data_IF_493059854132
#
_entry.id   IF_493059854132
#
_cell.length_a   1.000
_cell.length_b   1.000
_cell.length_c   1.000
_cell.angle_alpha   90.00
_cell.angle_beta   90.00
_cell.angle_gamma   90.00
#
_symmetry.space_group_name_H-M   'P 1'
#
loop_
_entity.id
_entity.type
_entity.pdbx_description
1 polymer ?
#
# COMPACT_ATOMS: atom_id res chain seq x y z
N UNK A 1 -43.86 27.64 41.14
CA UNK A 1 -42.07 27.05 41.41
C UNK A 1 -42.23 26.91 39.88
N UNK A 2 -41.48 26.99 38.42
CA UNK A 2 -40.93 26.15 37.74
C UNK A 2 -39.72 26.24 37.81
N UNK A 3 -39.17 25.20 37.56
CA UNK A 3 -37.87 24.54 37.48
C UNK A 3 -37.70 24.10 36.07
N UNK A 4 -37.25 24.95 35.29
CA UNK A 4 -36.63 25.01 34.07
C UNK A 4 -35.63 23.81 33.88
N UNK A 5 -35.45 22.76 33.08
CA UNK A 5 -34.57 21.89 33.09
C UNK A 5 -33.72 22.35 31.57
N UNK A 6 -32.32 22.77 31.73
CA UNK A 6 -32.05 23.17 30.72
C UNK A 6 -31.44 21.87 29.34
N UNK A 7 -32.18 22.33 27.98
CA UNK A 7 -32.00 21.19 27.37
C UNK A 7 -30.95 20.89 26.93
N UNK A 8 -29.42 21.60 26.83
CA UNK A 8 -27.66 21.13 26.97
C UNK A 8 -27.57 20.63 27.58
N UNK A 9 -27.66 20.15 28.73
CA UNK A 9 -27.07 19.12 29.95
C UNK A 9 -27.11 17.37 29.09
N UNK A 10 -28.89 17.78 28.50
CA UNK A 10 -29.08 16.01 27.65
C UNK A 10 -28.48 15.75 26.72
N UNK A 11 -27.96 17.00 25.87
CA UNK A 11 -26.96 16.22 24.49
C UNK A 11 -25.82 16.41 25.11
N UNK A 12 -25.01 16.97 26.07
CA UNK A 12 -23.69 16.73 26.39
C UNK A 12 -23.55 15.18 26.72
N UNK A 13 -24.12 14.68 27.87
CA UNK A 13 -24.40 13.52 28.62
C UNK A 13 -24.70 12.51 26.97
N UNK A 14 -25.45 12.68 25.76
CA UNK A 14 -26.02 11.73 25.01
C UNK A 14 -24.26 11.41 23.75
N UNK A 15 -23.42 12.50 23.58
CA UNK A 15 -22.16 12.56 23.04
C UNK A 15 -21.34 12.09 23.85
N UNK A 16 -21.15 12.14 25.15
CA UNK A 16 -19.97 11.09 26.33
C UNK A 16 -20.44 10.16 26.09
N UNK A 17 -21.96 9.57 26.39
CA UNK A 17 -21.77 8.07 26.22
C UNK A 17 -21.82 7.77 24.36
N UNK A 18 -22.18 8.17 23.51
CA UNK A 18 -21.69 7.57 22.17
C UNK A 18 -20.00 7.84 22.36
N UNK A 19 -19.08 8.37 22.67
CA UNK A 19 -17.62 8.23 22.86
C UNK A 19 -17.48 7.19 23.50
N UNK A 20 -17.85 6.95 24.58
CA UNK A 20 -17.50 5.52 25.34
C UNK A 20 -17.86 4.30 24.63
N UNK A 21 -19.04 4.21 23.60
CA UNK A 21 -19.14 3.03 22.72
C UNK A 21 -18.71 3.07 21.24
N UNK A 22 -17.78 4.17 20.90
CA UNK A 22 -16.97 4.07 19.61
C UNK A 22 -16.44 2.31 19.95
N UNK A 23 -16.54 1.72 19.23
CA UNK A 23 -15.77 -0.06 19.41
C UNK A 23 -14.62 0.42 18.94
N UNK A 24 -13.47 -0.43 20.31
CA UNK A 24 -11.74 0.27 19.65
C UNK A 24 -11.69 -0.50 17.97
N UNK A 25 -10.94 0.39 17.95
CA UNK A 25 -10.64 0.44 16.19
C UNK A 25 -10.32 -0.92 16.18
N UNK A 26 -10.62 -1.66 15.26
CA UNK A 26 -10.45 -3.13 15.41
C UNK A 26 -9.21 -3.07 14.81
N UNK A 27 -8.26 -4.47 15.73
CA UNK A 27 -6.73 -4.64 15.12
C UNK A 27 -6.90 -5.32 13.38
N UNK A 28 -6.66 -4.29 12.82
CA UNK A 28 -6.78 -4.94 11.24
C UNK A 28 -6.46 -6.36 11.01
N UNK A 29 -7.58 -7.28 11.34
CA UNK A 29 -6.89 -8.47 11.35
C UNK A 29 -6.20 -9.25 9.64
N UNK A 30 -5.86 -9.90 9.11
CA UNK A 30 -5.31 -10.76 7.85
C UNK A 30 -5.11 -12.15 8.10
N UNK A 31 -5.75 -12.87 6.72
CA UNK A 31 -5.27 -13.97 6.23
C UNK A 31 -4.04 -13.93 5.77
N UNK A 32 -2.73 -14.89 6.25
CA UNK A 32 -2.13 -14.81 5.54
C UNK A 32 -1.31 -16.14 5.43
N UNK A 33 -1.36 -16.59 3.97
CA UNK A 33 -0.83 -18.00 3.21
C UNK A 33 0.59 -17.99 2.91
N UNK A 34 1.06 -18.97 3.70
CA UNK A 34 2.58 -19.33 3.95
C UNK A 34 2.85 -20.21 2.94
N UNK A 35 3.77 -20.23 2.05
CA UNK A 35 4.69 -21.66 1.05
C UNK A 35 5.89 -21.99 1.39
N UNK A 36 6.24 -23.67 1.80
CA UNK A 36 7.53 -24.03 1.98
C UNK A 36 7.70 -25.09 0.95
N UNK A 37 9.19 -25.14 0.73
CA UNK A 37 9.23 -26.51 0.18
C UNK A 37 9.12 -27.99 1.11
N UNK A 38 8.65 -28.96 0.78
CA UNK A 38 8.35 -30.27 1.30
C UNK A 38 6.81 -30.40 1.75
N UNK A 39 6.52 -31.17 3.38
CA UNK A 39 5.55 -31.37 3.05
C UNK A 39 5.16 -31.04 4.32
N UNK A 40 5.48 -30.23 5.73
CA UNK A 40 5.56 -30.31 6.44
C UNK A 40 5.01 -28.45 7.50
N UNK A 41 5.10 -27.84 6.24
CA UNK A 41 5.05 -26.45 6.86
C UNK A 41 5.60 -26.02 7.74
N UNK A 42 7.07 -26.19 7.49
CA UNK A 42 8.18 -25.80 8.28
C UNK A 42 9.28 -25.44 7.41
N UNK A 43 10.67 -25.08 8.23
CA UNK A 43 11.67 -24.20 7.82
C UNK A 43 11.44 -22.68 7.53
N UNK A 44 12.25 -22.73 5.87
CA UNK A 44 12.41 -21.17 5.54
C UNK A 44 11.31 -21.27 4.68
N UNK A 45 10.08 -20.25 4.97
CA UNK A 45 9.78 -19.78 4.17
C UNK A 45 9.97 -18.92 2.77
N UNK A 46 9.17 -19.89 1.41
CA UNK A 46 9.39 -19.39 -0.11
C UNK A 46 8.77 -18.02 -0.25
N UNK A 47 7.11 -17.90 0.53
CA UNK A 47 6.40 -16.83 0.10
C UNK A 47 5.53 -16.65 0.99
N UNK A 48 5.35 -15.00 1.60
CA UNK A 48 4.23 -15.01 2.80
C UNK A 48 3.23 -14.21 2.04
N UNK A 49 2.14 -14.58 1.86
CA UNK A 49 1.13 -13.60 1.39
C UNK A 49 0.56 -13.06 2.58
N UNK A 50 -0.50 -11.56 2.41
CA UNK A 50 -1.10 -10.99 3.59
C UNK A 50 -2.05 -10.10 2.76
N UNK A 51 -3.59 -10.90 3.55
CA UNK A 51 -4.69 -9.85 2.79
C UNK A 51 -5.50 -9.91 4.07
N UNK A 52 -6.20 -8.26 4.02
CA UNK A 52 -7.03 -8.38 5.14
C UNK A 52 -7.92 -8.66 5.11
N UNK A 53 -8.89 -9.23 6.17
CA UNK A 53 -9.36 -10.45 6.84
C UNK A 53 -10.26 -9.72 7.91
N UNK A 54 -11.39 -9.81 7.85
CA UNK A 54 -12.57 -9.63 9.26
C UNK A 54 -12.64 -11.17 9.52
N UNK A 55 -13.18 -11.78 8.60
CA UNK A 55 -13.81 -13.09 8.73
C UNK A 55 -12.79 -14.51 8.33
N UNK A 56 -11.35 -14.18 9.28
CA UNK A 56 -10.54 -15.26 8.52
C UNK A 56 -10.38 -16.92 9.62
N UNK A 57 -10.37 -17.77 8.33
CA UNK A 57 -10.69 -18.89 8.98
C UNK A 57 -9.00 -19.48 8.78
N UNK A 58 -8.56 -19.96 9.31
CA UNK A 58 -6.93 -20.69 10.11
C UNK A 58 -6.74 -22.41 8.99
N UNK A 59 -6.08 -22.31 7.99
CA UNK A 59 -5.69 -23.60 7.04
C UNK A 59 -4.93 -24.39 7.36
N UNK A 60 -5.08 -25.91 7.96
CA UNK A 60 -3.85 -26.81 8.49
C UNK A 60 -3.28 -26.97 6.88
N UNK A 61 -2.23 -27.32 7.50
CA UNK A 61 -1.01 -27.78 6.80
C UNK A 61 -1.66 -28.12 5.39
N UNK A 62 -1.28 -28.04 3.81
CA UNK A 62 -1.76 -28.39 2.68
C UNK A 62 -0.87 -28.61 1.31
N UNK A 63 -0.73 -29.89 0.55
CA UNK A 63 0.24 -30.58 -0.21
C UNK A 63 -0.61 -29.77 -1.25
N UNK A 64 0.50 -29.13 -2.48
CA UNK A 64 0.44 -29.12 -3.37
C UNK A 64 2.43 -29.72 -4.62
N UNK A 65 2.17 -30.05 -5.83
CA UNK A 65 2.69 -30.21 -6.34
C UNK A 65 3.15 -29.36 -8.10
N UNK A 66 4.15 -28.52 -8.26
CA UNK A 66 4.88 -27.42 -8.65
C UNK A 66 6.06 -28.40 -10.16
N UNK A 67 6.29 -28.37 -11.27
CA UNK A 67 7.12 -29.26 -11.59
C UNK A 67 7.76 -30.54 -11.15
N UNK A 68 6.92 -31.29 -10.75
CA UNK A 68 7.27 -32.50 -10.13
C UNK A 68 8.17 -31.96 -8.41
N UNK A 69 8.11 -31.02 -8.06
CA UNK A 69 8.47 -30.82 -6.76
C UNK A 69 7.29 -30.77 -5.94
N UNK A 70 7.53 -31.21 -4.56
CA UNK A 70 6.32 -30.88 -3.67
C UNK A 70 6.39 -30.04 -2.79
N UNK A 71 5.29 -29.11 -2.76
CA UNK A 71 5.44 -27.74 -1.47
C UNK A 71 4.19 -28.22 -0.93
N UNK A 72 4.18 -27.33 0.12
CA UNK A 72 3.10 -27.50 1.47
C UNK A 72 2.80 -25.83 1.46
N UNK A 73 1.60 -25.63 1.63
CA UNK A 73 1.32 -23.66 2.07
C UNK A 73 0.45 -24.35 3.49
N UNK A 74 0.24 -23.56 3.92
CA UNK A 74 -1.10 -22.99 5.56
C UNK A 74 -1.51 -21.55 5.37
N UNK A 75 -2.35 -21.32 6.14
CA UNK A 75 -3.24 -19.74 6.43
C UNK A 75 -3.09 -19.87 7.53
N UNK A 76 -2.87 -18.75 8.00
CA UNK A 76 -2.73 -18.44 9.86
C UNK A 76 -3.64 -17.40 9.24
N UNK A 77 -4.56 -17.02 10.59
CA UNK A 77 -4.65 -15.42 10.96
C UNK A 77 -4.64 -14.76 12.15
N UNK A 78 -3.70 -13.21 11.82
CA UNK A 78 -3.53 -12.53 12.79
C UNK A 78 -3.80 -11.22 12.78
N UNK A 79 -3.36 -10.48 13.62
CA UNK A 79 -3.72 -9.24 14.56
C UNK A 79 -2.57 -8.08 14.50
N UNK A 80 -1.33 -8.58 14.59
CA UNK A 80 -0.29 -7.69 14.66
C UNK A 80 0.02 -7.05 13.41
N UNK A 81 1.06 -6.17 13.73
CA UNK A 81 1.64 -5.28 12.22
C UNK A 81 2.23 -6.77 11.21
N UNK A 82 1.83 -6.22 10.03
CA UNK A 82 2.34 -7.18 9.05
C UNK A 82 3.74 -7.37 8.52
N UNK A 83 4.32 -6.30 8.89
CA UNK A 83 5.19 -6.16 8.79
C UNK A 83 6.45 -6.89 9.87
N UNK A 84 6.32 -6.58 10.83
CA UNK A 84 6.61 -7.14 11.91
C UNK A 84 6.44 -8.51 11.71
N UNK A 85 5.23 -9.45 11.87
CA UNK A 85 4.60 -10.59 11.23
C UNK A 85 5.77 -11.02 9.78
N UNK A 86 5.67 -10.58 8.98
CA UNK A 86 6.54 -11.13 7.98
C UNK A 86 8.07 -11.42 8.25
N UNK A 87 8.65 -10.40 8.95
CA UNK A 87 9.65 -10.45 9.47
C UNK A 87 9.93 -11.29 10.27
N UNK A 88 9.49 -11.82 11.38
CA UNK A 88 8.89 -13.02 11.97
C UNK A 88 8.98 -14.50 11.32
N UNK A 89 8.48 -14.69 10.36
CA UNK A 89 7.55 -15.86 9.74
C UNK A 89 8.99 -15.94 8.93
N UNK A 90 9.93 -14.97 8.45
CA UNK A 90 11.02 -15.21 7.87
C UNK A 90 12.36 -15.44 8.58
N UNK A 91 12.27 -15.51 10.33
CA UNK A 91 13.01 -15.92 11.23
C UNK A 91 14.80 -15.06 10.62
N UNK A 92 14.72 -13.85 9.94
CA UNK A 92 16.15 -13.20 9.73
C UNK A 92 16.24 -14.19 8.65
N UNK A 93 15.74 -14.50 7.71
CA UNK A 93 16.28 -15.27 6.45
C UNK A 93 15.62 -13.82 5.42
N UNK A 94 16.93 -13.45 4.49
CA UNK A 94 16.64 -12.22 3.32
C UNK A 94 15.57 -12.23 2.45
N UNK A 95 14.64 -11.07 2.61
CA UNK A 95 13.13 -11.29 1.70
C UNK A 95 13.03 -10.04 1.59
N UNK A 96 12.15 -9.91 0.15
CA UNK A 96 11.90 -8.44 -0.52
C UNK A 96 9.89 -8.40 -0.36
N UNK A 97 9.96 -7.70 0.31
CA UNK A 97 8.19 -7.59 0.80
C UNK A 97 7.46 -6.24 0.09
N UNK A 98 6.70 -6.48 -0.88
CA UNK A 98 5.51 -5.83 -1.87
C UNK A 98 4.58 -5.78 -1.35
N UNK A 99 4.12 -4.43 -0.30
CA UNK A 99 3.01 -4.20 -0.29
C UNK A 99 2.27 -3.42 -1.42
N UNK A 100 1.15 -3.58 -1.48
CA UNK A 100 0.40 -2.97 -2.32
C UNK A 100 -0.70 -2.31 -2.32
N UNK A 101 -0.91 -1.15 -2.77
CA UNK A 101 -2.08 -0.22 -2.17
C UNK A 101 -2.42 0.39 -3.52
N UNK A 102 -3.91 0.80 -3.36
CA UNK A 102 -4.76 2.08 -4.55
C UNK A 102 -3.39 2.92 -4.63
N UNK A 103 -3.86 3.56 -6.04
CA UNK A 103 -3.34 4.93 -6.71
C UNK A 103 -2.62 6.03 -5.73
N UNK A 104 -1.42 6.40 -5.06
CA UNK A 104 -0.66 6.92 -4.62
C UNK A 104 -0.07 6.55 -3.20
N UNK A 105 -0.56 5.37 -2.96
CA UNK A 105 -0.12 4.43 -1.89
C UNK A 105 -1.34 4.97 -1.06
N UNK A 106 -2.91 5.10 -1.52
CA UNK A 106 -3.39 5.23 -0.22
C UNK A 106 -4.26 4.52 0.81
N UNK A 107 -4.43 3.45 -0.23
CA UNK A 107 -5.33 2.52 0.68
C UNK A 107 -4.27 1.14 0.59
N UNK A 108 -4.39 0.61 1.79
CA UNK A 108 -3.78 -0.72 1.64
C UNK A 108 -4.56 -1.98 0.99
N UNK A 109 -3.87 -2.64 -0.12
CA UNK A 109 -4.63 -3.98 -0.98
C UNK A 109 -4.46 -5.73 -0.66
N UNK A 110 -3.10 -5.34 -0.05
CA UNK A 110 -2.75 -6.71 0.50
C UNK A 110 -1.19 -6.73 0.10
N UNK A 111 -0.21 -7.33 0.71
CA UNK A 111 1.18 -7.98 0.69
C UNK A 111 1.55 -8.91 -0.32
N UNK A 112 2.80 -9.33 -0.65
CA UNK A 112 3.28 -10.44 -0.72
C UNK A 112 4.86 -10.39 -0.73
N UNK A 113 5.77 -11.40 0.11
CA UNK A 113 6.71 -11.26 0.68
C UNK A 113 7.58 -12.51 0.07
N UNK A 114 8.82 -12.40 -0.33
CA UNK A 114 9.39 -13.69 -1.22
C UNK A 114 11.02 -13.74 -0.08
N UNK A 115 11.33 -15.13 -0.25
CA UNK A 115 12.55 -15.05 -0.16
C UNK A 115 13.64 -14.70 -1.25
N UNK A 116 14.76 -14.20 -0.44
CA UNK A 116 15.42 -13.44 -1.40
C UNK A 116 16.80 -13.99 -1.28
N UNK A 117 16.79 -15.12 -2.20
CA UNK A 117 18.44 -16.03 -2.05
C UNK A 117 18.33 -15.97 -3.71
N UNK A 118 17.88 -15.16 -4.80
CA UNK A 118 18.34 -14.84 -5.62
C UNK A 118 18.16 -16.02 -7.02
N UNK A 119 17.37 -16.94 -6.59
CA UNK A 119 16.78 -18.69 -7.14
C UNK A 119 15.51 -18.32 -8.08
N UNK A 120 15.47 -18.84 -8.37
CA UNK A 120 13.88 -19.60 -8.92
C UNK A 120 13.35 -20.20 -7.66
N UNK A 121 11.94 -19.76 -7.76
CA UNK A 121 11.10 -20.50 -6.19
C UNK A 121 9.61 -20.22 -7.00
N UNK A 122 8.85 -21.37 -6.41
CA UNK A 122 7.10 -21.03 -6.73
C UNK A 122 6.76 -19.98 -5.96
N UNK A 123 5.64 -19.32 -6.70
CA UNK A 123 5.01 -18.26 -6.46
C UNK A 123 3.92 -18.10 -5.64
N UNK A 124 3.19 -18.99 -6.34
CA UNK A 124 2.09 -19.43 -5.18
C UNK A 124 1.72 -20.89 -5.13
N UNK A 125 0.14 -20.93 -4.53
CA UNK A 125 -0.40 -22.48 -4.66
C UNK A 125 -0.66 -23.10 -5.82
N UNK A 126 -0.99 -22.46 -6.93
CA UNK A 126 -1.06 -22.63 -7.91
C UNK A 126 -0.22 -23.47 -8.97
N UNK A 127 0.99 -22.91 -8.77
CA UNK A 127 1.97 -23.61 -9.29
C UNK A 127 2.23 -23.00 -10.52
N UNK A 128 1.86 -22.44 -11.54
CA UNK A 128 1.54 -22.02 -12.68
C UNK A 128 2.94 -20.71 -12.79
N UNK A 129 3.10 -20.03 -11.78
CA UNK A 129 4.18 -18.93 -11.74
C UNK A 129 5.19 -19.30 -10.99
N UNK A 130 6.16 -18.41 -11.00
CA UNK A 130 7.73 -18.52 -10.54
C UNK A 130 8.29 -17.56 -10.03
N UNK A 131 9.51 -16.69 -9.17
CA UNK A 131 9.53 -15.80 -9.32
C UNK A 131 11.21 -15.89 -8.99
N UNK A 132 12.03 -14.38 -9.12
CA UNK A 132 13.33 -14.55 -8.35
C UNK A 132 13.06 -13.12 -7.23
N UNK A 133 13.29 -13.48 -6.02
CA UNK A 133 14.02 -12.18 -5.36
C UNK A 133 14.77 -11.79 -4.78
N UNK A 134 16.04 -10.64 -4.59
CA UNK A 134 16.74 -10.14 -4.24
C UNK A 134 17.12 -8.87 -3.25
N UNK A 135 17.93 -9.14 -2.65
CA UNK A 135 18.53 -7.77 -1.38
C UNK A 135 19.50 -7.29 -2.32
N UNK A 136 20.52 -6.27 -2.30
CA UNK A 136 21.51 -5.92 -3.08
C UNK A 136 22.30 -5.05 -1.96
N UNK A 137 23.42 -5.49 -1.95
CA UNK A 137 24.18 -4.95 -1.19
C UNK A 137 24.37 -3.51 -0.81
N UNK A 138 23.47 -2.57 -2.27
CA UNK A 138 24.06 -0.98 -1.90
C UNK A 138 22.25 -0.62 -0.90
N UNK A 139 21.68 -1.94 -0.82
CA UNK A 139 20.08 -2.05 -0.21
C UNK A 139 18.74 -1.87 -1.38
N UNK A 140 19.56 -2.02 -2.78
CA UNK A 140 18.53 -1.72 -3.93
C UNK A 140 17.57 -3.28 -3.39
N UNK A 141 16.23 -3.71 -4.06
CA UNK A 141 15.73 -4.38 -4.22
C UNK A 141 15.54 -5.08 -5.53
N UNK A 142 15.70 -6.18 -6.08
CA UNK A 142 14.61 -6.59 -7.04
C UNK A 142 13.70 -7.80 -7.16
N UNK A 143 12.94 -8.27 -7.49
CA UNK A 143 11.56 -9.32 -7.97
C UNK A 143 11.22 -9.27 -9.25
N UNK A 144 11.11 -10.11 -9.76
CA UNK A 144 10.63 -10.41 -11.04
C UNK A 144 9.78 -12.06 -10.68
N UNK A 145 8.53 -11.64 -11.90
CA UNK A 145 7.66 -12.63 -11.71
C UNK A 145 7.72 -13.53 -13.08
N UNK A 146 7.84 -14.82 -13.28
CA UNK A 146 8.20 -15.45 -14.69
C UNK A 146 6.95 -16.44 -14.53
N UNK A 147 6.32 -17.20 -16.00
CA UNK A 147 5.61 -18.63 -16.35
C UNK A 147 6.31 -19.96 -16.37
N UNK A 148 7.04 -19.48 -16.41
CA UNK A 148 8.16 -20.96 -15.91
C UNK A 148 9.00 -20.78 -14.76
N UNK A 149 9.43 -22.46 -14.83
CA UNK A 149 10.85 -22.88 -13.47
C UNK A 149 12.09 -22.63 -13.31
N UNK A 150 12.65 -22.34 -14.69
CA UNK A 150 13.69 -21.51 -14.87
C UNK A 150 14.05 -20.25 -15.00
N UNK A 151 12.55 -19.55 -14.75
CA UNK A 151 13.19 -18.15 -13.89
C UNK A 151 13.68 -17.47 -15.58
N UNK A 152 13.33 -18.09 -16.85
CA UNK A 152 14.02 -17.52 -17.93
C UNK A 152 13.37 -16.55 -19.34
N UNK A 153 14.50 -15.51 -19.44
CA UNK A 153 14.14 -14.42 -20.38
C UNK A 153 13.33 -13.26 -19.65
N UNK A 154 12.37 -12.31 -19.98
CA UNK A 154 12.26 -11.32 -19.28
C UNK A 154 10.62 -11.69 -18.42
N UNK A 155 10.76 -11.54 -16.99
CA UNK A 155 9.67 -11.60 -15.82
C UNK A 155 8.49 -10.55 -16.63
N UNK A 156 7.20 -11.20 -16.69
CA UNK A 156 6.08 -10.42 -17.17
C UNK A 156 5.84 -9.15 -15.97
N UNK A 157 5.66 -9.50 -14.71
CA UNK A 157 6.23 -8.58 -13.60
C UNK A 157 6.89 -8.34 -13.06
N UNK A 158 7.66 -7.28 -12.72
CA UNK A 158 8.77 -7.29 -11.68
C UNK A 158 8.96 -5.95 -11.34
N UNK A 159 9.89 -5.68 -10.41
CA UNK A 159 10.08 -4.44 -9.50
C UNK A 159 11.36 -4.56 -9.17
N UNK A 160 12.30 -3.31 -9.70
CA UNK A 160 13.78 -2.84 -8.87
C UNK A 160 13.22 -1.46 -8.33
N UNK A 161 12.84 -1.30 -6.84
CA UNK A 161 13.28 -0.29 -6.08
C UNK A 161 14.47 -0.20 -6.07
N UNK A 162 15.23 1.28 -5.93
CA UNK A 162 16.46 1.57 -5.78
C UNK A 162 16.71 1.81 -4.45
N UNK A 163 17.71 1.98 -3.75
CA UNK A 163 18.15 1.97 -2.29
C UNK A 163 17.54 2.82 -1.19
N UNK A 164 17.55 4.05 -1.95
CA UNK A 164 16.54 5.39 -1.25
C UNK A 164 15.08 5.12 -1.60
N UNK A 165 14.27 4.72 -2.58
CA UNK A 165 13.14 3.83 -2.52
C UNK A 165 12.90 3.07 -1.35
N UNK A 166 13.59 1.86 -1.32
CA UNK A 166 13.64 1.13 0.03
C UNK A 166 13.63 1.29 1.17
N UNK A 167 15.03 2.12 1.85
CA UNK A 167 14.94 3.15 3.23
C UNK A 167 14.18 4.43 3.22
N UNK A 168 13.81 4.78 2.11
CA UNK A 168 12.62 5.93 2.71
C UNK A 168 10.81 5.56 2.74
N UNK A 169 11.19 4.28 2.20
CA UNK A 169 9.52 3.74 1.91
C UNK A 169 8.83 4.20 0.77
N UNK A 170 9.06 4.86 -0.08
CA UNK A 170 8.59 5.86 -0.69
C UNK A 170 7.57 5.16 -1.60
N UNK A 171 6.53 5.78 -2.27
CA UNK A 171 5.33 5.00 -3.01
C UNK A 171 6.45 4.74 -4.27
N UNK A 172 6.33 3.49 -4.89
CA UNK A 172 7.25 3.19 -5.84
C UNK A 172 5.77 2.81 -7.10
N UNK A 173 6.54 3.20 -8.43
CA UNK A 173 5.42 3.14 -9.38
C UNK A 173 3.69 3.56 -9.02
N UNK A 174 4.06 4.69 -7.74
CA UNK A 174 2.42 4.74 -7.38
C UNK A 174 1.16 4.33 -6.73
N UNK A 175 1.72 2.72 -6.78
CA UNK A 175 1.04 1.80 -6.15
C UNK A 175 1.49 0.76 -4.96
N UNK A 176 2.87 0.76 -4.87
CA UNK A 176 3.45 -0.66 -4.25
C UNK A 176 4.47 0.44 -3.28
N UNK A 177 4.71 0.06 -1.90
CA UNK A 177 5.75 -0.11 -1.09
C UNK A 177 6.75 -1.08 -0.96
N UNK A 178 8.10 -0.67 -0.99
CA UNK A 178 9.04 -2.11 -0.92
C UNK A 178 9.57 -2.00 0.74
N UNK A 179 9.91 -3.12 1.17
CA UNK A 179 10.55 -3.38 2.55
C UNK A 179 11.48 -4.82 1.95
N UNK A 180 12.42 -4.94 3.19
CA UNK A 180 13.59 -5.97 3.03
C UNK A 180 14.22 -6.30 4.55
N UNK A 181 14.82 -7.14 4.54
CA UNK A 181 15.01 -8.02 5.82
C UNK A 181 15.80 -6.74 6.36
N UNK A 182 16.46 -6.23 5.75
CA UNK A 182 17.33 -4.75 6.08
C UNK A 182 16.74 -3.73 6.47
N UNK A 183 15.66 -3.13 6.47
CA UNK A 183 14.33 -2.42 7.05
C UNK A 183 13.50 -2.49 8.39
N UNK A 184 13.41 -3.69 8.45
CA UNK A 184 12.64 -4.12 10.06
C UNK A 184 13.80 -3.44 11.34
N UNK A 185 15.17 -3.02 11.13
CA UNK A 185 15.92 -2.47 12.38
C UNK A 185 15.66 -1.47 13.38
N UNK A 186 14.33 -0.97 12.63
CA UNK A 186 13.89 0.36 12.58
C UNK A 186 13.03 0.77 13.41
N UNK A 187 12.61 0.46 14.91
CA UNK A 187 11.71 0.61 15.61
C UNK A 187 12.40 0.20 16.92
N UNK A 188 13.28 0.83 17.81
CA UNK A 188 13.23 1.61 19.39
C UNK A 188 12.96 3.17 19.52
N UNK A 189 11.90 3.19 20.21
CA UNK A 189 10.79 4.51 20.13
C UNK A 189 11.35 5.17 21.52
N UNK A 190 12.81 5.90 21.17
CA UNK A 190 13.51 7.10 22.27
C UNK A 190 12.19 7.91 22.11
N UNK A 191 11.59 7.86 22.99
CA UNK A 191 10.31 8.71 23.54
C UNK A 191 11.41 9.77 23.97
N UNK A 192 11.13 11.07 22.96
CA UNK A 192 11.48 12.49 23.53
C UNK A 192 10.87 13.15 24.51
N UNK A 193 11.63 12.94 25.49
CA UNK A 193 10.98 13.35 27.00
C UNK A 193 11.37 14.50 27.03
N UNK A 194 11.09 15.69 26.75
CA UNK A 194 11.56 17.02 26.71
C UNK A 194 11.37 17.66 27.73
N UNK A 195 12.47 17.78 28.87
CA UNK A 195 12.47 18.17 29.81
C UNK A 195 13.16 19.74 30.11
N UNK A 196 12.41 20.38 30.12
CA UNK A 196 13.11 22.63 30.19
C UNK A 196 13.48 22.89 31.36
N UNK A 197 14.58 23.21 31.59
CA UNK A 197 15.28 23.25 32.28
C UNK A 197 16.99 24.09 32.46
N UNK A 198 17.27 25.30 32.13
CA UNK A 198 17.72 26.45 32.58
C UNK A 198 19.41 26.41 32.83
N UNK A 199 20.07 27.43 31.78
CA UNK A 199 20.65 28.33 32.11
C UNK A 199 22.17 27.83 33.24
N UNK A 200 23.32 27.81 32.83
CA UNK A 200 24.51 28.59 33.32
C UNK A 200 25.41 29.17 31.89
N UNK A 201 26.21 30.09 31.78
CA UNK A 201 26.55 31.11 31.26
C UNK A 201 28.39 30.64 31.76
N UNK A 202 29.67 30.76 30.18
CA UNK A 202 30.61 31.08 30.71
C UNK A 202 31.36 30.91 28.81
N UNK A 203 31.10 32.56 28.83
CA UNK A 203 31.93 33.13 27.56
C UNK A 203 33.58 32.35 26.99
N UNK A 204 33.86 33.60 26.01
CA UNK A 204 35.21 33.59 24.92
C UNK A 204 35.23 32.37 24.21
N UNK A 205 35.35 32.90 22.77
CA UNK A 205 35.82 34.32 21.98
C UNK A 205 36.41 34.11 20.52
N UNK A 206 36.90 34.85 19.74
CA UNK A 206 36.70 36.30 19.16
C UNK A 206 36.74 36.99 17.68
N UNK A 207 35.53 37.64 17.96
CA UNK A 207 35.79 38.80 15.96
C UNK A 207 36.16 38.09 14.86
N UNK A 208 35.44 38.61 14.34
CA UNK A 208 35.70 38.68 12.68
C UNK A 208 34.70 39.47 12.06
N UNK A 209 34.92 40.54 11.76
CA UNK A 209 33.54 41.60 10.88
C UNK A 209 34.42 42.10 9.43
N UNK A 210 32.98 42.25 8.74
CA UNK A 210 33.53 43.02 7.69
C UNK A 210 31.81 43.77 7.02
N UNK A 211 31.41 44.62 6.87
CA UNK A 211 29.91 45.74 6.72
C UNK A 211 29.93 46.12 5.77
N UNK A 212 29.10 45.96 4.84
CA UNK A 212 28.13 47.01 3.94
C UNK A 212 28.65 46.58 2.45
N UNK A 213 27.70 47.13 2.02
CA UNK A 213 26.43 48.37 1.82
C UNK A 213 25.34 48.46 0.55
N UNK A 214 23.93 48.34 0.72
CA UNK A 214 23.66 49.24 -0.37
C UNK A 214 23.25 48.88 -2.15
N UNK A 215 22.37 49.39 -2.60
CA UNK A 215 22.17 49.98 -4.22
C UNK A 215 21.26 48.87 -5.26
N UNK A 216 20.00 49.02 -5.31
CA UNK A 216 19.21 49.96 -6.22
C UNK A 216 18.94 49.66 -7.07
N UNK A 217 18.08 49.83 -8.03
CA UNK A 217 17.51 49.59 -9.67
C UNK A 217 17.40 51.00 -10.17
N UNK A 218 17.02 50.93 -11.32
CA UNK A 218 16.33 50.56 -11.98
C UNK A 218 16.84 50.68 -14.06
N UNK A 219 15.83 50.57 -14.66
CA UNK A 219 15.46 50.67 -16.15
C UNK A 219 16.17 50.20 -17.27
N UNK A 220 15.48 50.27 -18.64
CA UNK A 220 14.31 50.92 -18.93
C UNK A 220 14.04 50.78 -20.51
N UNK A 221 12.59 50.29 -21.12
CA UNK A 221 11.98 51.14 -22.14
C UNK A 221 12.60 50.15 -23.50
N UNK A 222 11.84 49.74 -24.71
CA UNK A 222 10.10 50.25 -24.97
C UNK A 222 10.25 49.89 -26.38
N UNK A 223 8.96 48.88 -26.53
CA UNK A 223 8.21 49.71 -27.77
C UNK A 223 9.04 50.03 -29.16
N UNK A 224 8.39 49.40 -30.69
CA UNK A 224 7.22 49.99 -31.14
C UNK A 224 6.86 48.87 -32.76
N UNK A 225 5.93 48.10 -33.12
CA UNK A 225 5.25 47.91 -34.35
C UNK A 225 6.20 47.20 -35.76
N UNK A 226 5.88 46.89 -36.64
CA UNK A 226 4.91 45.85 -37.65
C UNK A 226 4.71 45.14 -38.56
N UNK A 227 3.63 44.50 -39.20
CA UNK A 227 3.88 43.50 -40.30
C UNK A 227 4.21 42.00 -40.19
N UNK A 228 3.41 41.34 -40.99
CA UNK A 228 2.57 41.14 -41.55
C UNK A 228 2.27 40.16 -42.51
N UNK A 229 1.16 38.77 -42.06
CA UNK A 229 1.00 38.13 -43.77
C UNK A 229 0.00 37.35 -43.18
N UNK A 230 -1.06 37.13 -44.29
CA UNK A 230 -2.44 36.13 -44.66
C UNK A 230 -1.96 34.84 -44.20
N UNK A 231 -3.11 33.55 -44.33
CA UNK A 231 -4.71 34.16 -44.87
C UNK A 231 -5.54 32.91 -43.96
N UNK A 232 -6.75 33.03 -43.79
CA UNK A 232 -7.59 31.93 -43.62
C UNK A 232 -7.61 30.79 -42.62
N UNK A 233 -8.36 30.55 -42.36
CA UNK A 233 -9.00 29.15 -41.26
C UNK A 233 -10.54 29.59 -41.25
N UNK A 234 -11.00 28.34 -42.17
CA UNK A 234 -12.51 28.40 -42.55
C UNK A 234 -13.77 27.95 -40.93
N UNK A 235 -14.12 29.11 -41.11
CA UNK A 235 -15.57 28.47 -40.06
C UNK A 235 -17.09 28.04 -40.74
N UNK A 236 -17.65 26.33 -40.58
CA UNK A 236 -18.80 26.22 -41.03
C UNK A 236 -19.04 25.85 -39.45
N UNK A 237 -20.55 26.21 -39.59
CA UNK A 237 -21.55 26.31 -38.53
C UNK A 237 -22.78 25.10 -38.65
N UNK A 238 -22.23 24.43 -37.36
CA UNK A 238 -23.23 22.85 -37.42
C UNK A 238 -23.40 22.83 -35.46
N UNK A 239 -24.23 22.41 -34.63
CA UNK A 239 -25.54 22.73 -34.21
C UNK A 239 -25.96 22.59 -33.14
N UNK A 240 -27.20 23.40 -32.70
CA UNK A 240 -27.88 22.61 -31.84
C UNK A 240 -27.67 22.42 -30.44
N UNK A 241 -27.44 22.95 -29.60
CA UNK A 241 -26.75 22.84 -27.67
C UNK A 241 -28.36 21.94 -27.24
N UNK A 242 -28.32 20.82 -27.26
CA UNK A 242 -29.30 19.84 -26.61
C UNK A 242 -29.24 19.62 -25.24
N UNK A 243 -29.46 20.49 -23.88
CA UNK A 243 -29.60 20.92 -22.90
C UNK A 243 -30.04 19.72 -22.39
N UNK A 244 -28.77 18.98 -21.50
CA UNK A 244 -28.90 17.17 -20.58
C UNK A 244 -29.50 17.79 -19.34
N UNK A 245 -30.77 17.77 -18.60
CA UNK A 245 -30.71 18.48 -17.69
C UNK A 245 -30.12 17.37 -16.71
N UNK A 246 -29.43 17.80 -15.88
CA UNK A 246 -28.79 17.77 -14.83
C UNK A 246 -29.35 16.62 -13.80
N UNK A 247 -30.40 16.32 -13.85
CA UNK A 247 -30.90 15.22 -12.77
C UNK A 247 -30.95 13.41 -13.96
N UNK A 248 -30.54 13.93 -15.11
CA UNK A 248 -30.54 12.60 -15.89
C UNK A 248 -28.97 12.15 -15.93
N UNK A 249 -27.98 12.67 -15.44
CA UNK A 249 -26.66 12.34 -15.19
C UNK A 249 -26.16 11.69 -13.66
N UNK A 250 -27.20 12.48 -12.69
CA UNK A 250 -27.30 12.14 -11.52
C UNK A 250 -28.07 10.57 -11.22
N UNK A 251 -29.22 10.43 -12.23
CA UNK A 251 -29.70 9.32 -12.72
C UNK A 251 -28.76 8.09 -12.72
N UNK A 252 -28.13 8.38 -13.99
CA UNK A 252 -26.94 7.49 -14.47
C UNK A 252 -26.07 6.80 -13.38
N UNK A 253 -25.29 8.48 -12.58
CA UNK A 253 -24.15 7.47 -11.93
C UNK A 253 -25.00 6.89 -10.63
N UNK A 254 -25.75 7.18 -10.03
CA UNK A 254 -26.51 6.15 -9.30
C UNK A 254 -27.30 4.55 -9.68
N UNK A 255 -27.86 4.93 -11.06
CA UNK A 255 -28.33 3.38 -11.52
C UNK A 255 -26.97 2.56 -11.35
N UNK A 256 -25.88 3.32 -12.50
CA UNK A 256 -24.74 2.72 -12.24
C UNK A 256 -23.59 2.42 -11.13
N UNK A 257 -24.10 2.96 -10.46
CA UNK A 257 -22.99 2.35 -9.00
C UNK A 257 -24.34 1.15 -8.44
N UNK A 258 -25.28 1.36 -8.58
CA UNK A 258 -26.35 0.18 -7.74
C UNK A 258 -26.37 -0.79 -9.11
N UNK A 259 -26.12 -0.81 -9.99
CA UNK A 259 -26.02 -2.11 -11.26
C UNK A 259 -24.10 -2.98 -10.85
N UNK A 260 -23.13 -1.62 -10.08
CA UNK A 260 -22.05 -2.11 -9.86
C UNK A 260 -22.04 -3.54 -8.08
N UNK A 261 -22.46 -2.83 -7.80
CA UNK A 261 -22.70 -2.99 -6.56
C UNK A 261 -23.66 -4.58 -6.63
N UNK A 262 -24.85 -4.18 -7.34
CA UNK A 262 -25.40 -5.52 -7.91
C UNK A 262 -24.72 -6.68 -8.66
N UNK A 263 -23.69 -6.13 -8.84
CA UNK A 263 -22.58 -6.98 -10.12
C UNK A 263 -21.43 -7.44 -9.03
N UNK A 264 -20.97 -6.72 -8.11
CA UNK A 264 -20.40 -7.37 -7.37
C UNK A 264 -20.93 -8.30 -6.06
N UNK A 265 -22.27 -8.28 -5.30
CA UNK A 265 -23.01 -9.37 -4.59
C UNK A 265 -23.45 -10.50 -5.63
N UNK A 266 -23.46 -10.38 -6.91
CA UNK A 266 -23.70 -11.29 -7.60
C UNK A 266 -22.14 -12.46 -8.12
N UNK A 267 -21.41 -11.72 -8.12
CA UNK A 267 -19.94 -12.19 -8.49
C UNK A 267 -19.34 -12.60 -7.20
N UNK A 268 -19.69 -11.98 -5.64
CA UNK A 268 -19.47 -12.77 -4.38
C UNK A 268 -19.99 -13.90 -4.07
N UNK A 269 -21.55 -13.73 -4.57
CA UNK A 269 -22.51 -15.23 -4.34
C UNK A 269 -21.88 -16.24 -5.08
N UNK A 270 -21.80 -15.77 -6.70
CA UNK A 270 -21.24 -16.50 -7.49
C UNK A 270 -20.12 -17.51 -6.86
N UNK A 271 -19.03 -16.48 -6.47
CA UNK A 271 -17.72 -17.23 -5.79
C UNK A 271 -18.33 -18.07 -4.63
N UNK A 272 -19.08 -17.97 -3.89
CA UNK A 272 -18.91 -18.18 -2.42
C UNK A 272 -19.73 -19.70 -3.11
N UNK A 273 -20.85 -20.05 -4.13
CA UNK A 273 -21.73 -20.92 -4.67
C UNK A 273 -20.20 -21.64 -5.39
N UNK A 274 -19.58 -21.02 -6.01
CA UNK A 274 -18.19 -21.94 -6.50
C UNK A 274 -17.37 -22.39 -5.44
N UNK A 275 -16.82 -21.65 -4.68
CA UNK A 275 -16.16 -22.30 -3.44
C UNK A 275 -17.38 -23.44 -2.73
N UNK A 276 -18.79 -23.80 -2.55
CA UNK A 276 -19.27 -24.13 -2.10
C UNK A 276 -19.72 -25.47 -2.96
N UNK A 277 -19.06 -25.26 -3.95
CA UNK A 277 -19.61 -26.34 -5.31
C UNK A 277 -18.18 -27.00 -5.58
N UNK A 278 -17.18 -26.57 -5.16
CA UNK A 278 -16.29 -27.05 -5.03
C UNK A 278 -15.20 -28.20 -4.29
N UNK A 279 -16.39 -28.15 -3.16
CA UNK A 279 -16.91 -29.29 -2.68
C UNK A 279 -16.38 -30.42 -2.19
N UNK A 280 -14.85 -30.22 -1.16
CA UNK A 280 -14.18 -30.93 -0.98
C UNK A 280 -14.86 -31.31 0.37
N UNK A 281 -16.08 -32.26 0.18
CA UNK A 281 -16.32 -32.99 1.57
C UNK A 281 -14.46 -33.65 2.03
N UNK A 282 -14.76 -33.31 3.43
CA UNK A 282 -13.76 -34.25 4.29
C UNK A 282 -15.08 -33.69 5.72
#
# INVERSE_FOLDING_TARGET
>A
MLFTSQPTELLVTVLAVIAAFAPPIAAESFASTIIYTGKDCSGTPLVVSVIGSVDCEAVECVLFIADSVTYSSETTCETTDRQTYVADTFAGSSYVMIETYSKLCTFFLGAMAFLATGECQVYDDHGDNYFIAKVNKDGSASQGIYNDSSCTGSPFLGYEPDSETVSSHSCYNNYSVIYTSSSSTATSSSVSVSTRSQTASSSRGNSGINVGSNGISPSNSSIIDEAGSETTVSTTPVESSGGVSTGAIVGILVAYVILCVAACILCMDRMENFIRSLGLRR
#
